data_IF_923860313672
#
_entry.id   IF_923860313672
#
_cell.length_a   1.000
_cell.length_b   1.000
_cell.length_c   1.000
_cell.angle_alpha   90.00
_cell.angle_beta   90.00
_cell.angle_gamma   90.00
#
_symmetry.space_group_name_H-M   'P 1'
#
loop_
_entity.id
_entity.type
_entity.pdbx_description
1 polymer ?
#
# COMPACT_ATOMS: atom_id res chain seq x y z
N UNK A 1 16.09 -13.47 18.91
CA UNK A 1 15.46 -13.69 17.37
C UNK A 1 14.84 -12.62 16.64
N UNK A 2 14.42 -12.52 15.40
CA UNK A 2 13.46 -11.57 14.97
C UNK A 2 12.39 -12.34 14.89
N UNK A 3 11.00 -11.88 15.24
CA UNK A 3 9.90 -13.12 14.46
C UNK A 3 9.34 -12.90 13.13
N UNK A 4 9.03 -14.17 12.40
CA UNK A 4 8.68 -13.59 10.91
C UNK A 4 7.40 -13.10 11.06
N UNK A 5 6.97 -12.51 9.34
CA UNK A 5 5.73 -11.13 9.65
C UNK A 5 5.00 -12.50 9.69
N UNK A 6 4.75 -13.51 9.09
CA UNK A 6 3.63 -14.60 9.11
C UNK A 6 3.41 -15.08 10.76
N UNK A 7 4.25 -15.11 11.19
CA UNK A 7 4.70 -15.98 12.70
C UNK A 7 3.81 -14.53 13.99
N UNK A 8 4.05 -13.52 13.40
CA UNK A 8 3.73 -11.92 13.56
C UNK A 8 2.51 -12.28 13.63
N UNK A 9 1.69 -12.18 12.31
CA UNK A 9 0.35 -12.08 11.82
C UNK A 9 -0.94 -12.91 12.66
N UNK A 10 -0.18 -14.25 12.76
CA UNK A 10 -0.73 -15.50 13.73
C UNK A 10 -0.85 -14.87 15.22
N UNK A 11 -0.26 -14.63 15.76
CA UNK A 11 -0.05 -13.94 17.25
C UNK A 11 -1.22 -12.98 17.43
N UNK A 12 -1.27 -12.03 16.63
CA UNK A 12 -1.99 -10.99 16.04
C UNK A 12 -3.64 -11.58 16.13
N UNK A 13 -3.39 -12.45 15.07
CA UNK A 13 -4.98 -12.83 14.89
C UNK A 13 -5.58 -13.64 16.21
N UNK A 14 -4.16 -14.76 17.10
CA UNK A 14 -4.80 -15.44 18.36
C UNK A 14 -5.39 -14.30 18.87
N UNK A 15 -5.63 -13.27 19.28
CA UNK A 15 -5.87 -12.18 20.56
C UNK A 15 -7.58 -11.59 20.16
N UNK A 16 -7.92 -11.53 21.11
CA UNK A 16 -9.39 -11.27 21.44
C UNK A 16 -9.82 -9.62 20.39
N UNK A 17 -10.96 -9.95 19.95
CA UNK A 17 -11.43 -8.93 18.82
C UNK A 17 -10.88 -7.25 19.16
N UNK A 18 -11.11 -7.13 20.90
CA UNK A 18 -10.51 -5.83 21.15
C UNK A 18 -9.27 -5.38 21.15
N UNK A 19 -8.23 -6.72 21.80
CA UNK A 19 -7.00 -6.22 21.12
C UNK A 19 -6.73 -6.22 19.62
N UNK A 20 -7.15 -7.47 18.62
CA UNK A 20 -6.78 -6.78 17.16
C UNK A 20 -7.00 -5.31 16.82
N UNK A 21 -8.68 -5.19 17.26
CA UNK A 21 -9.14 -3.70 16.94
C UNK A 21 -8.01 -2.28 17.20
N UNK A 22 -6.82 -3.13 18.57
CA UNK A 22 -6.35 -1.49 19.18
C UNK A 22 -5.10 -1.85 18.14
N UNK A 23 -4.59 -3.11 18.18
CA UNK A 23 -3.27 -3.05 17.58
C UNK A 23 -3.68 -2.67 15.98
N UNK A 24 -5.10 -3.07 15.64
CA UNK A 24 -5.03 -2.22 13.84
C UNK A 24 -5.04 -0.78 14.06
N UNK A 25 -5.64 -0.31 15.07
CA UNK A 25 -5.41 1.22 14.87
C UNK A 25 -4.11 2.30 15.22
N UNK A 26 -3.27 1.34 16.37
CA UNK A 26 -2.19 1.85 16.58
C UNK A 26 -1.11 1.57 15.53
N UNK A 27 -1.07 0.65 14.34
CA UNK A 27 -0.54 0.39 13.46
C UNK A 27 -1.19 1.47 12.13
N UNK A 28 -2.21 1.95 11.96
CA UNK A 28 -2.15 3.00 11.14
C UNK A 28 -2.09 3.66 11.59
N UNK A 29 -2.13 4.20 12.95
CA UNK A 29 -2.13 5.46 13.30
C UNK A 29 0.31 5.88 12.97
N UNK A 30 0.44 4.66 13.20
CA UNK A 30 1.90 4.99 12.92
C UNK A 30 2.50 5.31 11.44
N UNK A 31 1.71 5.03 10.22
CA UNK A 31 1.45 5.02 9.13
C UNK A 31 1.29 6.61 9.02
N UNK A 32 0.20 6.69 9.84
CA UNK A 32 0.22 8.73 9.47
C UNK A 32 1.29 9.33 10.46
N UNK A 33 1.63 9.12 11.08
CA UNK A 33 2.92 9.68 11.78
C UNK A 33 4.01 9.62 11.02
N UNK A 34 4.22 9.01 9.63
CA UNK A 34 4.94 9.32 8.63
C UNK A 34 6.10 10.75 8.21
N UNK A 35 6.98 11.03 8.61
CA UNK A 35 7.22 12.36 7.92
C UNK A 35 7.35 12.46 6.33
N UNK A 36 7.45 13.63 6.05
CA UNK A 36 6.92 13.88 4.29
C UNK A 36 8.05 13.57 3.79
N UNK A 37 9.51 14.05 4.43
CA UNK A 37 10.56 12.68 3.25
C UNK A 37 10.61 11.10 3.28
N UNK A 38 10.04 10.38 4.33
CA UNK A 38 9.63 9.29 4.57
C UNK A 38 8.63 9.30 3.29
N UNK A 39 7.29 9.50 3.20
CA UNK A 39 6.24 9.22 2.70
C UNK A 39 7.29 9.57 0.85
N UNK A 40 7.91 10.84 0.79
CA UNK A 40 7.99 10.89 -0.75
C UNK A 40 9.25 9.98 -1.18
N UNK A 41 10.02 9.25 -0.32
CA UNK A 41 10.78 8.50 -0.75
C UNK A 41 10.06 6.99 -0.99
N UNK A 42 8.93 6.50 -0.40
CA UNK A 42 8.77 6.07 -0.67
C UNK A 42 7.08 5.30 -2.28
N UNK A 43 7.61 7.10 -2.31
CA UNK A 43 6.49 7.19 -3.59
C UNK A 43 7.49 7.34 -4.80
N UNK A 44 8.96 7.46 -4.47
CA UNK A 44 9.81 7.39 -5.69
C UNK A 44 10.46 5.91 -5.47
N UNK A 45 10.62 4.89 -4.99
CA UNK A 45 10.44 3.42 -4.96
C UNK A 45 9.06 2.82 -5.48
N UNK A 46 8.16 3.13 -5.01
CA UNK A 46 6.96 3.30 -6.22
C UNK A 46 6.93 2.95 -7.52
N UNK A 47 7.18 4.15 -7.50
CA UNK A 47 7.41 4.85 -8.96
C UNK A 47 8.77 4.37 -9.86
N UNK A 48 9.69 3.76 -9.49
CA UNK A 48 10.76 2.84 -10.28
C UNK A 48 10.13 1.99 -10.51
N UNK A 49 9.56 0.92 -9.08
CA UNK A 49 9.05 -0.22 -9.55
C UNK A 49 8.08 -0.23 -10.58
N UNK A 50 7.30 0.30 -10.63
CA UNK A 50 5.80 0.86 -12.02
C UNK A 50 6.84 1.17 -13.15
N UNK A 51 7.84 1.61 -13.02
CA UNK A 51 8.39 1.55 -13.94
C UNK A 51 9.04 0.12 -15.08
N UNK A 52 9.41 -0.57 -14.03
CA UNK A 52 10.24 -1.80 -14.51
C UNK A 52 8.74 -2.35 -14.68
N UNK A 53 7.62 -2.93 -14.46
CA UNK A 53 6.55 -3.27 -14.42
C UNK A 53 5.75 -3.10 -15.73
N UNK A 54 6.09 -1.80 -15.64
CA UNK A 54 5.41 -1.88 -17.47
C UNK A 54 6.55 -1.58 -18.35
N UNK A 55 7.89 -2.02 -18.45
CA UNK A 55 8.71 -2.38 -19.31
C UNK A 55 9.35 -3.37 -19.72
N UNK A 56 8.82 -4.16 -18.33
CA UNK A 56 8.79 -5.57 -18.32
C UNK A 56 7.37 -6.63 -18.82
N UNK A 57 6.19 -5.18 -19.10
CA UNK A 57 5.23 -6.09 -19.63
C UNK A 57 4.30 -7.50 -18.50
N UNK A 58 4.80 -7.13 -17.14
CA UNK A 58 3.79 -7.85 -16.25
C UNK A 58 3.07 -6.57 -15.18
N UNK A 59 3.07 -5.69 -15.78
CA UNK A 59 2.21 -4.71 -15.25
C UNK A 59 0.82 -4.90 -16.18
N UNK A 60 -0.65 -4.75 -14.72
CA UNK A 60 -1.70 -4.75 -15.50
C UNK A 60 -2.20 -3.54 -16.28
N UNK A 61 -2.03 -2.68 -17.45
CA UNK A 61 -2.22 -1.86 -17.90
C UNK A 61 -3.42 -1.74 -18.67
N UNK A 62 -4.41 -0.42 -18.28
CA UNK A 62 -5.43 0.20 -18.88
C UNK A 62 -4.98 0.78 -20.31
N UNK A 63 -5.80 0.38 -21.38
CA UNK A 63 -5.47 1.51 -22.92
C UNK A 63 -5.79 2.82 -22.13
N UNK A 64 -5.10 3.49 -23.24
CA UNK A 64 -5.09 5.13 -22.85
C UNK A 64 -6.16 5.34 -23.17
N UNK A 65 -7.26 5.27 -24.09
CA UNK A 65 -8.40 5.87 -24.42
C UNK A 65 -9.04 5.30 -23.58
N UNK A 66 -8.98 4.30 -22.70
CA UNK A 66 -10.56 3.84 -22.12
C UNK A 66 -9.79 4.76 -20.70
N UNK A 67 -8.58 5.06 -20.07
CA UNK A 67 -8.56 5.80 -18.78
C UNK A 67 -9.16 7.44 -19.26
N UNK A 68 -8.79 8.10 -20.41
CA UNK A 68 -9.52 9.38 -21.47
C UNK A 68 -11.00 9.27 -20.95
N UNK A 69 -11.59 8.19 -21.61
CA UNK A 69 -12.65 8.02 -21.67
C UNK A 69 -13.38 8.48 -19.77
N UNK A 70 -12.96 7.42 -19.35
CA UNK A 70 -13.23 7.38 -17.54
C UNK A 70 -13.28 8.37 -17.12
N UNK A 71 -11.98 9.59 -17.16
CA UNK A 71 -11.43 10.54 -16.70
C UNK A 71 -12.49 12.03 -16.99
N UNK A 72 -13.26 11.29 -18.27
CA UNK A 72 -13.76 12.78 -18.79
C UNK A 72 -15.24 12.68 -18.40
N UNK A 73 -15.88 11.24 -18.32
CA UNK A 73 -17.16 10.90 -17.39
C UNK A 73 -17.18 11.52 -15.96
N UNK A 74 -16.23 11.29 -15.27
CA UNK A 74 -15.95 11.20 -14.04
C UNK A 74 -15.48 13.18 -13.18
N UNK A 75 -15.60 14.11 -14.46
CA UNK A 75 -15.63 15.12 -14.18
C UNK A 75 -16.65 15.86 -14.03
N UNK A 76 -16.91 16.41 -12.90
CA UNK A 76 -18.11 16.78 -12.23
C UNK A 76 -17.79 18.80 -12.04
#
# INVERSE_FOLDING_TARGET
MLMSVEQLKEEVLRQSPEIRAYLARELLASLDAMSAMEIDQLWIDEAIQRDEELDSGTAHAIPANEVLVRAREHRK
#
